data_IF_924240710800
#
_entry.id   IF_924240710800
#
_cell.length_a   1.000
_cell.length_b   1.000
_cell.length_c   1.000
_cell.angle_alpha   90.00
_cell.angle_beta   90.00
_cell.angle_gamma   90.00
#
_symmetry.space_group_name_H-M   'P 1'
#
loop_
_entity.id
_entity.type
_entity.pdbx_description
1 polymer ?
#
# COMPACT_ATOMS: atom_id res chain seq x y z
N UNK A 1 16.94 -8.68 -5.04
CA UNK A 1 15.99 -8.36 -5.51
C UNK A 1 15.70 -7.46 -4.61
N UNK A 2 15.24 -6.02 -4.51
CA UNK A 2 15.20 -5.12 -3.61
C UNK A 2 13.77 -4.94 -3.22
N UNK A 3 13.57 -5.15 -1.64
CA UNK A 3 12.46 -5.13 -1.29
C UNK A 3 11.92 -4.45 -0.20
N UNK A 4 11.16 -3.47 -0.12
CA UNK A 4 11.26 -2.41 0.50
C UNK A 4 9.77 -2.16 1.22
N UNK A 5 9.51 -2.37 2.57
CA UNK A 5 8.43 -2.48 3.52
C UNK A 5 8.35 -0.85 4.18
N UNK A 6 7.27 0.04 4.23
CA UNK A 6 6.68 1.48 4.90
C UNK A 6 5.76 1.56 5.63
N UNK A 7 5.41 1.85 6.63
CA UNK A 7 4.33 1.70 7.72
C UNK A 7 4.52 2.89 8.65
N UNK A 8 3.39 3.05 9.24
CA UNK A 8 3.07 4.70 9.77
C UNK A 8 3.22 5.72 9.52
N UNK A 9 3.43 6.45 8.23
CA UNK A 9 3.59 7.49 8.01
C UNK A 9 2.38 8.78 8.14
N UNK A 10 1.05 8.05 8.26
CA UNK A 10 -0.48 8.80 8.64
C UNK A 10 -0.68 9.09 10.07
N UNK A 11 -1.69 9.92 10.13
CA UNK A 11 -2.03 10.11 11.38
C UNK A 11 -3.55 10.68 11.22
N UNK A 12 -4.67 10.77 12.29
CA UNK A 12 -5.84 10.95 12.77
C UNK A 12 -6.23 12.31 11.84
N UNK A 13 -4.93 13.28 11.87
CA UNK A 13 -5.15 14.13 11.41
C UNK A 13 -4.95 14.20 10.02
N UNK A 14 -4.54 13.50 9.20
CA UNK A 14 -3.92 13.10 7.26
C UNK A 14 -2.84 12.08 7.36
N UNK A 15 -2.92 12.64 6.26
CA UNK A 15 -1.72 11.80 5.01
C UNK A 15 -1.97 10.45 5.23
N UNK A 16 -1.01 9.70 4.44
CA UNK A 16 -1.62 7.88 3.91
C UNK A 16 0.06 7.58 3.14
N UNK A 17 0.03 6.08 4.06
CA UNK A 17 0.96 5.11 3.72
C UNK A 17 1.03 4.79 2.35
N UNK A 18 -0.14 4.53 1.63
CA UNK A 18 -0.19 4.17 0.19
C UNK A 18 0.20 5.27 -0.62
N UNK A 19 -0.07 6.41 0.16
CA UNK A 19 0.30 7.51 -1.15
C UNK A 19 1.65 7.84 -1.15
N UNK A 20 2.32 7.72 -0.24
CA UNK A 20 3.67 7.93 0.24
C UNK A 20 4.24 6.59 -0.41
N UNK A 21 3.59 5.83 -0.50
CA UNK A 21 4.07 4.63 -1.57
C UNK A 21 4.26 4.92 -2.98
N UNK A 22 3.41 6.13 -3.29
CA UNK A 22 3.88 6.14 -4.98
C UNK A 22 4.74 7.18 -5.47
N UNK A 23 5.08 7.92 -3.88
CA UNK A 23 6.35 9.28 -4.22
C UNK A 23 7.59 8.16 -4.04
N UNK A 24 7.68 6.75 -3.37
CA UNK A 24 8.99 6.15 -3.14
C UNK A 24 8.62 5.61 -4.79
N UNK A 25 7.48 4.78 -5.42
CA UNK A 25 7.77 4.29 -6.96
C UNK A 25 8.07 5.47 -7.56
N UNK A 26 7.96 6.44 -7.63
CA UNK A 26 8.53 8.12 -8.54
C UNK A 26 9.70 8.09 -8.38
N UNK A 27 10.07 8.15 -7.08
CA UNK A 27 11.72 8.17 -6.69
C UNK A 27 12.17 7.60 -7.26
N UNK A 28 12.42 5.97 -7.13
CA UNK A 28 13.08 4.90 -7.52
C UNK A 28 12.69 4.16 -8.84
N UNK A 29 12.47 5.78 -9.76
CA UNK A 29 11.76 5.00 -11.38
C UNK A 29 12.99 4.38 -12.10
N UNK A 30 14.51 4.54 -11.66
CA UNK A 30 15.45 3.57 -12.36
C UNK A 30 15.50 2.34 -11.96
N UNK A 31 14.37 1.92 -11.03
CA UNK A 31 14.23 0.45 -11.02
C UNK A 31 13.04 0.04 -11.77
N UNK A 32 12.44 -1.21 -11.61
CA UNK A 32 11.00 -2.03 -12.31
C UNK A 32 10.39 -2.67 -11.56
N UNK A 33 9.03 -1.75 -11.34
CA UNK A 33 8.45 -2.99 -9.79
C UNK A 33 8.01 -3.94 -10.87
N UNK A 34 8.51 -5.48 -9.71
CA UNK A 34 8.31 -6.09 -10.01
C UNK A 34 7.10 -7.15 -9.25
N UNK A 35 6.10 -7.40 -9.45
CA UNK A 35 4.83 -7.78 -9.51
C UNK A 35 3.94 -6.07 -8.77
N UNK A 36 2.84 -6.50 -8.49
CA UNK A 36 2.08 -5.48 -7.86
C UNK A 36 2.34 -5.13 -6.56
N UNK A 37 2.53 -3.82 -5.97
CA UNK A 37 2.81 -3.21 -5.01
C UNK A 37 1.77 -4.33 -4.24
N UNK A 38 2.04 -4.24 -2.33
CA UNK A 38 1.45 -5.32 -1.48
C UNK A 38 0.41 -3.94 -0.76
N UNK A 39 -0.66 -3.98 -0.50
CA UNK A 39 -1.09 -3.09 0.91
C UNK A 39 -1.93 -4.48 2.09
N UNK A 40 -0.67 -4.36 2.96
CA UNK A 40 -1.28 -5.47 4.20
C UNK A 40 -1.73 -4.92 5.15
N UNK A 41 -2.77 -5.22 5.62
CA UNK A 41 -3.69 -4.93 6.65
C UNK A 41 -2.95 -6.02 8.27
N UNK A 42 -3.01 -5.40 8.83
CA UNK A 42 -2.26 -5.94 10.27
C UNK A 42 -3.48 -6.38 11.06
N UNK A 43 -3.43 -6.89 12.66
CA UNK A 43 -4.66 -6.90 13.26
C UNK A 43 -5.35 -5.83 13.57
N UNK A 44 -6.43 -5.76 13.72
CA UNK A 44 -7.54 -4.16 13.83
C UNK A 44 -7.41 -4.02 15.60
N UNK A 45 -7.44 -4.92 16.24
CA UNK A 45 -7.82 -4.98 17.45
C UNK A 45 -6.53 -4.29 18.55
N UNK A 46 -5.26 -4.04 17.56
CA UNK A 46 -3.98 -3.46 17.84
C UNK A 46 -4.42 -1.96 18.55
N UNK A 47 -4.38 -1.25 19.95
CA UNK A 47 -4.49 -0.38 20.18
C UNK A 47 -3.65 0.66 19.80
N UNK A 48 -2.61 0.47 19.51
CA UNK A 48 -1.49 1.44 19.27
C UNK A 48 -2.13 1.24 17.27
N UNK A 49 -2.45 1.18 16.44
CA UNK A 49 -3.39 1.36 15.40
C UNK A 49 -3.12 2.56 14.68
N UNK A 50 -2.97 3.15 13.53
CA UNK A 50 -3.31 4.54 12.62
C UNK A 50 -5.09 4.05 12.45
N UNK A 51 -5.76 4.60 11.52
CA UNK A 51 -6.76 4.29 10.81
C UNK A 51 -6.78 3.33 9.59
N UNK A 52 -6.95 1.69 9.91
CA UNK A 52 -6.84 0.90 9.20
C UNK A 52 -5.66 -0.14 9.09
N UNK A 53 -4.62 -0.05 9.97
CA UNK A 53 -3.27 -0.69 10.12
C UNK A 53 -3.03 -1.34 9.32
N UNK A 54 -2.03 -0.97 8.12
CA UNK A 54 -2.01 -1.15 7.44
C UNK A 54 -0.53 -0.52 6.12
N UNK A 55 -0.12 -1.39 6.36
CA UNK A 55 1.79 -0.98 5.88
C UNK A 55 1.06 -1.84 4.44
N UNK A 56 2.73 -0.96 3.23
CA UNK A 56 3.05 -0.97 2.11
C UNK A 56 4.22 -1.51 1.63
N UNK A 57 4.81 -2.71 1.42
CA UNK A 57 5.18 -3.15 0.32
C UNK A 57 5.58 -3.51 -0.73
N UNK A 58 6.45 -2.91 -1.24
CA UNK A 58 7.25 -2.90 -3.09
C UNK A 58 8.41 -3.88 -3.13
N UNK A 59 8.54 -4.85 -4.15
CA UNK A 59 9.80 -5.35 -4.69
C UNK A 59 10.08 -4.78 -6.21
N UNK A 60 11.68 -4.44 -6.39
CA UNK A 60 11.98 -3.66 -7.38
C UNK A 60 13.54 -4.66 -7.63
N UNK A 61 13.19 -4.62 -9.31
CA UNK A 61 14.75 -5.61 -9.95
C UNK A 61 14.91 -5.12 -11.57
N UNK A 62 14.75 -5.92 -12.01
CA UNK A 62 14.76 -5.63 -13.44
C UNK A 62 13.98 -6.30 -13.91
N UNK A 63 13.11 -5.75 -14.70
CA UNK A 63 11.80 -6.27 -15.48
C UNK A 63 12.28 -7.43 -16.12
N UNK A 64 11.35 -8.26 -16.59
CA UNK A 64 11.61 -9.39 -17.39
C UNK A 64 10.19 -10.03 -17.47
N UNK A 65 9.78 -9.76 -19.20
CA UNK A 65 8.46 -10.42 -19.80
C UNK A 65 7.41 -9.29 -19.56
N UNK A 66 6.08 -9.56 -20.04
CA UNK A 66 5.11 -8.97 -19.87
C UNK A 66 4.93 -7.87 -18.66
N UNK A 67 4.35 -6.76 -18.91
CA UNK A 67 4.37 -5.93 -17.66
C UNK A 67 2.97 -5.08 -17.94
N UNK A 68 2.16 -4.83 -16.38
CA UNK A 68 0.80 -4.66 -17.01
C UNK A 68 1.06 -3.13 -16.32
N UNK A 69 -0.37 -2.53 -16.93
CA UNK A 69 -0.65 -0.65 -16.05
C UNK A 69 -1.06 -1.23 -14.72
N UNK A 70 -0.18 -0.43 -13.73
CA UNK A 70 -1.08 -0.45 -12.52
C UNK A 70 -1.44 0.25 -11.78
N UNK A 71 -0.65 2.16 -12.43
CA UNK A 71 -1.01 2.46 -12.14
C UNK A 71 -0.81 4.12 -12.91
N UNK A 72 -1.21 5.65 -12.44
CA UNK A 72 -0.48 6.36 -13.24
C UNK A 72 -0.28 7.79 -12.05
N UNK A 73 0.89 8.72 -12.06
CA UNK A 73 0.84 9.63 -11.16
C UNK A 73 1.78 10.37 -12.45
N UNK A 74 1.50 11.77 -11.97
CA UNK A 74 2.08 13.22 -12.93
C UNK A 74 2.27 12.64 -14.19
N UNK A 75 1.29 12.10 -14.61
CA UNK A 75 0.49 11.54 -16.05
C UNK A 75 2.33 10.48 -16.75
N UNK A 76 2.68 10.08 -15.65
CA UNK A 76 3.10 8.40 -16.31
C UNK A 76 2.48 7.42 -15.82
N UNK A 77 2.91 6.74 -17.07
CA UNK A 77 2.28 5.00 -16.18
C UNK A 77 2.97 4.13 -15.59
N UNK A 78 2.63 4.10 -14.91
CA UNK A 78 3.11 3.02 -13.55
C UNK A 78 3.01 1.25 -14.27
N UNK A 79 4.13 1.14 -14.47
CA UNK A 79 4.19 -0.60 -14.81
C UNK A 79 4.56 -1.76 -13.51
N UNK A 80 4.02 -2.64 -13.64
CA UNK A 80 4.73 -3.99 -12.73
C UNK A 80 4.79 -4.95 -13.99
N UNK A 81 5.88 -5.76 -13.67
CA UNK A 81 6.33 -6.67 -14.38
C UNK A 81 5.93 -8.04 -13.70
N UNK A 82 5.64 -9.11 -14.37
CA UNK A 82 5.27 -10.36 -13.84
C UNK A 82 6.89 -11.14 -13.08
N UNK A 83 7.79 -10.98 -13.64
CA UNK A 83 9.08 -11.54 -12.91
C UNK A 83 10.03 -10.62 -13.36
N UNK A 84 11.12 -10.57 -12.49
CA UNK A 84 12.47 -9.64 -12.41
C UNK A 84 13.65 -10.38 -11.78
N UNK A 85 15.02 -9.52 -12.46
CA UNK A 85 16.01 -10.10 -11.80
C UNK A 85 16.92 -9.44 -11.13
N UNK A 86 17.56 -9.96 -10.53
CA UNK A 86 18.32 -9.14 -9.88
C UNK A 86 19.29 -7.59 -10.24
N UNK A 87 19.10 -6.85 -9.47
CA UNK A 87 20.11 -5.73 -10.00
C UNK A 87 20.77 -5.29 -8.38
N UNK A 88 21.83 -4.37 -9.01
CA UNK A 88 23.00 -4.05 -8.10
C UNK A 88 22.48 -2.49 -7.57
N UNK A 89 22.61 -2.53 -6.33
CA UNK A 89 22.07 -1.54 -5.47
C UNK A 89 22.65 -1.24 -4.17
N UNK A 90 22.97 -0.08 -3.72
CA UNK A 90 23.07 0.16 -2.57
C UNK A 90 21.88 0.14 -1.59
N UNK A 91 21.95 -0.90 -0.91
CA UNK A 91 21.21 -0.26 0.31
C UNK A 91 21.34 0.83 0.80
N UNK A 92 22.30 1.36 1.07
CA UNK A 92 22.23 2.65 2.04
C UNK A 92 22.21 3.84 1.54
N UNK A 93 22.30 4.14 -0.33
CA UNK A 93 22.29 5.04 -1.11
C UNK A 93 20.11 5.33 -0.69
N UNK A 94 19.84 4.20 -0.93
CA UNK A 94 18.41 3.48 -1.44
C UNK A 94 17.36 4.12 -0.03
N UNK A 95 18.06 3.70 0.96
CA UNK A 95 17.73 4.11 2.59
C UNK A 95 17.70 5.59 2.80
N UNK A 96 18.93 5.76 2.26
CA UNK A 96 18.77 7.38 2.55
C UNK A 96 18.17 8.70 2.06
N UNK A 97 17.79 7.78 0.45
CA UNK A 97 16.42 8.57 -0.23
C UNK A 97 14.98 8.35 0.23
N UNK A 98 14.66 6.93 0.37
CA UNK A 98 13.49 6.89 0.97
C UNK A 98 13.13 7.73 2.69
N UNK A 99 14.30 7.63 3.35
CA UNK A 99 14.59 8.64 4.30
C UNK A 99 13.85 9.78 4.62
N UNK A 100 14.43 10.14 3.63
CA UNK A 100 14.52 11.96 3.13
C UNK A 100 12.53 12.28 2.69
N UNK A 101 12.05 11.70 2.09
CA UNK A 101 10.88 11.50 1.14
C UNK A 101 9.60 11.34 2.56
N UNK A 102 10.28 10.20 3.06
CA UNK A 102 9.44 9.70 4.77
C UNK A 102 9.26 11.01 5.47
N UNK A 103 10.26 11.23 5.93
CA UNK A 103 10.32 12.76 6.67
C UNK A 103 9.88 13.81 6.79
N UNK A 104 9.88 14.27 4.85
CA UNK A 104 9.09 15.10 4.92
C UNK A 104 7.39 14.79 4.43
N UNK A 105 6.64 13.78 4.33
CA UNK A 105 5.84 13.24 4.03
C UNK A 105 5.18 12.98 5.08
N UNK A 106 5.72 12.22 6.20
CA UNK A 106 5.11 11.90 7.55
C UNK A 106 4.46 12.87 8.48
N UNK A 107 3.64 12.37 9.23
CA UNK A 107 3.05 13.63 9.87
C UNK A 107 3.96 13.79 11.28
N UNK A 108 3.30 14.83 12.31
CA UNK A 108 4.34 15.00 13.28
C UNK A 108 4.00 14.16 14.60
N UNK A 109 3.42 13.07 14.54
CA UNK A 109 2.59 12.29 15.52
C UNK A 109 2.48 11.14 15.43
N UNK A 110 3.13 10.48 14.11
CA UNK A 110 3.35 9.08 13.56
C UNK A 110 4.62 9.00 13.90
N UNK A 111 4.86 7.84 13.61
CA UNK A 111 5.96 7.03 14.16
C UNK A 111 6.49 6.07 12.70
N UNK A 112 7.48 6.81 11.60
CA UNK A 112 6.93 5.90 10.84
C UNK A 112 7.96 5.14 10.61
N UNK A 113 8.10 3.75 9.75
CA UNK A 113 9.22 2.94 10.00
C UNK A 113 9.28 2.28 8.23
N UNK A 114 10.72 1.83 7.69
CA UNK A 114 11.10 1.80 6.88
C UNK A 114 11.98 0.82 6.85
N UNK A 115 11.62 -0.83 5.98
CA UNK A 115 12.47 -1.85 6.06
C UNK A 115 12.85 -2.18 4.46
N UNK A 116 14.35 -2.61 4.16
CA UNK A 116 14.94 -2.44 3.12
C UNK A 116 15.86 -3.89 3.27
N UNK A 117 15.26 -4.81 2.51
CA UNK A 117 15.46 -6.20 2.32
C UNK A 117 16.30 -6.86 0.77
N UNK A 118 17.09 -7.79 0.63
CA UNK A 118 17.62 -8.21 -0.23
C UNK A 118 16.26 -9.71 -0.62
N UNK A 119 15.18 -9.97 0.21
CA UNK A 119 14.55 -10.85 0.12
C UNK A 119 13.58 -11.02 0.81
N UNK A 120 12.34 -11.74 0.95
CA UNK A 120 11.46 -11.63 1.92
C UNK A 120 11.54 -12.30 3.08
N UNK A 121 10.71 -11.46 4.11
CA UNK A 121 10.86 -11.86 5.43
C UNK A 121 10.35 -13.02 5.69
N UNK A 122 10.74 -13.65 7.52
CA UNK A 122 9.96 -15.06 7.51
C UNK A 122 8.17 -14.70 7.41
N UNK A 123 7.71 -15.82 6.74
CA UNK A 123 6.45 -15.60 6.82
C UNK A 123 5.35 -15.82 8.06
N UNK A 124 6.13 -16.26 9.16
CA UNK A 124 5.68 -16.48 10.49
C UNK A 124 5.59 -14.87 11.21
N UNK A 125 6.38 -13.91 10.63
CA UNK A 125 6.14 -12.55 11.23
C UNK A 125 5.07 -11.66 10.99
N UNK A 126 4.33 -12.29 9.41
CA UNK A 126 3.41 -12.11 8.83
C UNK A 126 2.32 -12.72 9.57
N UNK A 127 2.17 -13.60 9.53
CA UNK A 127 0.88 -14.64 10.28
C UNK A 127 0.91 -13.86 12.45
N UNK A 128 1.75 -13.62 12.45
CA UNK A 128 1.95 -12.79 14.10
C UNK A 128 1.18 -11.75 14.02
N UNK A 129 1.74 -10.85 12.92
CA UNK A 129 1.15 -9.79 12.87
C UNK A 129 -0.12 -9.41 12.77
N UNK A 130 -0.98 -10.11 11.71
CA UNK A 130 -2.64 -10.29 11.64
C UNK A 130 -2.56 -10.94 12.76
N UNK A 131 -2.45 -11.97 13.40
CA UNK A 131 -3.37 -12.61 14.37
C UNK A 131 -2.66 -12.09 16.14
N UNK A 132 -1.87 -11.31 16.79
CA UNK A 132 -1.42 -10.93 17.99
C UNK A 132 -0.55 -9.59 17.89
N UNK A 133 0.51 -9.88 18.49
CA UNK A 133 1.07 -8.18 19.02
C UNK A 133 2.35 -9.27 18.56
N UNK A 134 3.40 -8.48 17.69
CA UNK A 134 4.46 -8.58 17.26
C UNK A 134 5.77 -8.82 18.63
N UNK A 135 6.51 -9.54 18.95
CA UNK A 135 7.34 -9.04 19.95
C UNK A 135 8.94 -8.30 19.26
N UNK A 136 9.45 -7.77 20.08
CA UNK A 136 10.71 -7.05 20.29
C UNK A 136 11.94 -8.55 19.53
N UNK A 137 12.04 -9.37 19.96
CA UNK A 137 12.57 -10.35 19.51
C UNK A 137 12.35 -10.76 18.33
N UNK A 138 11.04 -11.01 18.22
CA UNK A 138 10.31 -11.82 17.00
C UNK A 138 10.96 -10.59 15.64
N UNK A 139 10.62 -9.75 15.74
CA UNK A 139 10.61 -8.81 15.00
C UNK A 139 12.52 -8.61 14.55
N UNK A 140 13.34 -8.14 16.18
CA UNK A 140 14.42 -8.31 15.30
C UNK A 140 15.29 -9.34 14.70
N UNK A 141 14.86 -10.91 15.65
CA UNK A 141 15.12 -11.82 14.74
C UNK A 141 15.06 -11.74 13.03
N UNK A 142 13.42 -11.31 12.60
CA UNK A 142 13.12 -11.25 11.36
C UNK A 142 13.76 -10.37 10.38
N UNK A 143 14.06 -9.30 11.27
CA UNK A 143 15.17 -8.13 9.96
C UNK A 143 16.83 -8.06 10.18
N UNK A 144 17.28 -9.17 10.29
CA UNK A 144 18.66 -9.68 10.23
C UNK A 144 18.88 -9.50 9.29
N UNK A 145 20.13 -8.74 8.67
CA UNK A 145 20.68 -8.71 7.50
C UNK A 145 19.98 -7.62 6.52
N UNK A 146 18.35 -6.69 7.24
CA UNK A 146 17.94 -5.93 6.71
C UNK A 146 18.25 -4.52 7.26
N UNK A 147 18.39 -3.56 6.07
CA UNK A 147 18.49 -1.88 6.68
C UNK A 147 17.28 -1.45 7.06
N UNK A 148 17.17 -0.72 8.30
CA UNK A 148 15.81 -0.30 8.76
C UNK A 148 16.42 1.48 9.42
N UNK A 149 15.14 2.26 8.78
CA UNK A 149 14.69 3.60 8.85
C UNK A 149 13.88 3.79 10.25
N UNK A 150 13.70 4.67 10.98
CA UNK A 150 12.46 4.64 12.05
C UNK A 150 12.65 6.68 12.12
N UNK A 151 11.62 6.93 12.80
CA UNK A 151 11.22 8.31 12.89
C UNK A 151 10.12 8.28 14.54
N UNK A 152 10.31 9.18 15.36
CA UNK A 152 9.38 9.41 16.29
C UNK A 152 8.96 8.32 17.19
N UNK A 153 10.04 6.77 17.30
CA UNK A 153 9.64 5.82 18.20
C UNK A 153 9.81 4.30 17.19
N UNK A 154 9.82 4.52 16.04
CA UNK A 154 9.54 3.80 15.14
C UNK A 154 9.47 2.01 14.58
N UNK A 155 7.91 2.66 15.32
CA UNK A 155 7.01 1.26 15.43
C UNK A 155 6.51 0.56 14.45
N UNK A 156 6.11 2.10 13.12
CA UNK A 156 6.09 1.48 11.72
C UNK A 156 7.19 0.26 11.03
N UNK A 157 8.60 0.04 11.68
CA UNK A 157 9.51 -0.90 11.13
C UNK A 157 8.70 -2.13 11.24
N UNK A 158 7.55 -2.62 12.65
CA UNK A 158 6.77 -3.72 12.66
C UNK A 158 6.00 -4.01 11.60
N UNK A 159 5.04 -2.90 11.27
CA UNK A 159 4.54 -3.32 10.14
C UNK A 159 5.12 -3.11 9.02
N UNK A 160 5.98 -2.49 8.46
CA UNK A 160 6.72 -2.46 7.28
C UNK A 160 7.18 -3.87 7.16
N UNK A 161 7.68 -4.16 8.13
CA UNK A 161 8.50 -6.16 7.91
C UNK A 161 7.29 -6.85 8.12
N UNK A 162 5.95 -6.40 8.46
CA UNK A 162 5.51 -7.75 8.11
C UNK A 162 4.77 -7.54 6.85
N UNK A 163 4.77 -6.01 6.04
CA UNK A 163 4.61 -6.39 4.81
C UNK A 163 5.58 -7.21 3.89
N UNK A 164 6.71 -7.18 4.31
CA UNK A 164 7.55 -7.85 3.32
C UNK A 164 7.62 -9.29 3.35
N UNK A 165 7.23 -9.59 4.99
CA UNK A 165 6.57 -11.14 4.71
C UNK A 165 5.41 -12.21 4.26
N UNK A 166 4.72 -10.87 3.93
CA UNK A 166 3.62 -11.29 3.29
C UNK A 166 3.95 -11.48 1.84
N UNK A 167 3.97 -12.81 1.30
CA UNK A 167 4.00 -12.91 -0.28
C UNK A 167 2.73 -13.01 -1.37
N UNK A 168 1.38 -12.90 -0.48
CA UNK A 168 0.27 -12.60 -1.31
C UNK A 168 -0.18 -14.23 -1.88
N UNK A 169 0.78 -15.09 -1.67
CA UNK A 169 0.45 -16.44 -2.41
C UNK A 169 -0.22 -17.27 -1.19
N UNK A 170 -1.43 -18.16 -1.61
CA UNK A 170 -1.87 -19.06 -0.50
C UNK A 170 -1.98 -20.79 -1.04
N UNK A 171 -1.35 -21.48 -0.53
CA UNK A 171 -1.39 -22.92 -0.95
C UNK A 171 -2.71 -23.45 -0.52
N UNK A 172 -3.52 -22.74 0.21
CA UNK A 172 -5.10 -23.95 -0.03
C UNK A 172 -5.80 -22.93 -1.24
N UNK A 173 -6.09 -24.39 -2.34
CA UNK A 173 -6.60 -24.13 -3.39
C UNK A 173 -7.99 -23.37 -3.04
N UNK A 174 -9.02 -23.24 -2.13
CA UNK A 174 -10.04 -23.32 -1.44
C UNK A 174 -10.32 -22.23 -1.13
N UNK A 175 -9.07 -21.09 -0.73
CA UNK A 175 -9.44 -19.79 -0.21
C UNK A 175 -8.69 -18.90 -1.34
N UNK A 176 -9.50 -17.83 -1.08
CA UNK A 176 -8.61 -16.33 -2.72
C UNK A 176 -7.32 -15.92 -1.33
N UNK A 177 -6.18 -15.96 -2.20
CA UNK A 177 -5.22 -15.64 -1.97
C UNK A 177 -5.28 -14.40 -1.72
N UNK A 178 -5.36 -13.40 -2.27
CA UNK A 178 -5.87 -12.03 -2.14
C UNK A 178 -6.62 -11.52 -2.51
N UNK A 179 -7.17 -9.85 -2.46
CA UNK A 179 -7.98 -9.48 -3.48
C UNK A 179 -6.70 -7.98 -4.04
N UNK A 180 -7.77 -6.90 -4.35
CA UNK A 180 -7.28 -6.10 -5.10
C UNK A 180 -7.86 -4.80 -4.72
N UNK A 181 -6.98 -3.83 -4.32
CA UNK A 181 -7.22 -1.97 -3.63
C UNK A 181 -7.41 -1.92 -4.72
N UNK A 182 -8.05 -0.88 -5.77
CA UNK A 182 -7.42 0.36 -6.47
C UNK A 182 -7.91 1.53 -5.67
N UNK A 183 -6.80 2.19 -5.66
CA UNK A 183 -6.79 3.56 -4.57
C UNK A 183 -6.64 4.74 -5.42
N UNK A 184 -7.15 5.41 -5.42
CA UNK A 184 -7.86 6.80 -6.31
C UNK A 184 -7.11 7.91 -5.08
N UNK A 185 -6.60 8.99 -5.63
CA UNK A 185 -5.77 9.81 -4.75
C UNK A 185 -6.08 11.06 -5.61
N UNK A 186 -6.31 12.01 -4.16
CA UNK A 186 -6.65 13.83 -4.49
C UNK A 186 -5.64 14.74 -5.29
N UNK A 187 -5.82 15.33 -5.87
CA UNK A 187 -4.95 16.74 -5.88
C UNK A 187 -4.57 17.18 -4.24
N UNK A 188 -3.72 18.09 -4.29
CA UNK A 188 -3.17 18.21 -2.96
C UNK A 188 -4.09 19.87 -2.54
N UNK A 189 -4.48 20.28 -3.31
CA UNK A 189 -5.24 21.58 -2.68
C UNK A 189 -6.49 20.93 -2.37
N UNK A 190 -7.01 19.98 -2.45
CA UNK A 190 -8.47 19.24 -1.97
C UNK A 190 -7.97 18.74 -0.98
N UNK A 191 -6.85 18.43 -0.65
CA UNK A 191 -6.85 17.92 0.45
C UNK A 191 -7.77 18.45 1.94
N UNK A 192 -8.31 17.48 3.09
CA UNK A 192 -9.21 18.09 3.53
C UNK A 192 -10.68 18.65 3.54
N UNK A 193 -10.78 18.61 2.44
CA UNK A 193 -12.19 19.48 1.68
C UNK A 193 -13.09 18.20 1.56
N UNK A 194 -14.44 18.05 1.65
CA UNK A 194 -15.52 17.41 1.36
C UNK A 194 -15.09 16.65 -0.20
N UNK A 195 -15.17 15.31 -0.41
CA UNK A 195 -15.25 14.39 -1.23
C UNK A 195 -15.88 14.43 -2.24
N UNK A 196 -16.31 14.66 -3.65
CA UNK A 196 -17.19 14.94 -4.73
C UNK A 196 -17.49 13.65 -5.56
N UNK A 197 -18.34 12.49 -4.62
CA UNK A 197 -18.25 11.31 -5.19
C UNK A 197 -20.24 11.53 -4.90
N UNK A 198 -20.72 10.75 -6.62
CA UNK A 198 -22.00 10.04 -6.11
C UNK A 198 -22.22 8.99 -6.25
N UNK A 199 -23.04 8.91 -4.89
CA UNK A 199 -23.75 7.56 -4.28
C UNK A 199 -24.19 6.79 -5.78
N UNK A 200 -24.89 7.41 -7.00
CA UNK A 200 -25.43 6.78 -7.59
C UNK A 200 -24.17 5.97 -8.79
N UNK A 201 -23.50 6.79 -8.87
CA UNK A 201 -21.95 5.80 -9.37
C UNK A 201 -21.61 4.81 -8.61
N UNK A 202 -21.17 5.10 -7.44
CA UNK A 202 -21.31 4.17 -6.54
C UNK A 202 -21.67 2.48 -6.48
N UNK A 203 -23.12 2.95 -6.35
CA UNK A 203 -24.33 1.64 -6.52
C UNK A 203 -23.93 1.25 -8.03
N UNK A 204 -23.51 1.82 -8.86
CA UNK A 204 -23.42 0.93 -10.35
C UNK A 204 -22.69 0.17 -10.71
N UNK A 205 -21.13 0.83 -9.78
CA UNK A 205 -20.24 -0.04 -9.90
C UNK A 205 -20.46 -1.26 -8.93
N UNK A 206 -20.85 -1.32 -8.16
CA UNK A 206 -21.19 -1.87 -6.90
C UNK A 206 -21.79 -3.14 -7.18
N UNK A 207 -22.39 -3.41 -8.25
CA UNK A 207 -23.01 -4.31 -8.85
C UNK A 207 -21.99 -5.29 -9.83
N UNK A 208 -20.85 -5.07 -9.90
CA UNK A 208 -19.86 -5.46 -10.95
C UNK A 208 -19.31 -6.86 -10.40
N UNK A 209 -19.09 -7.67 -10.97
CA UNK A 209 -18.70 -9.34 -10.79
C UNK A 209 -17.30 -9.28 -10.08
N UNK A 210 -17.21 -9.58 -8.70
CA UNK A 210 -16.51 -9.61 -7.77
C UNK A 210 -15.83 -8.21 -6.91
N UNK A 211 -16.54 -7.15 -7.36
CA UNK A 211 -16.69 -5.91 -6.66
C UNK A 211 -17.15 -6.19 -5.26
N UNK A 212 -16.60 -5.27 -4.11
CA UNK A 212 -17.45 -6.04 -2.87
C UNK A 212 -16.57 -4.35 -2.13
N UNK A 213 -17.23 -4.22 -0.51
CA UNK A 213 -17.09 -3.40 0.08
C UNK A 213 -16.94 -1.74 -0.50
N UNK A 214 -18.40 -1.29 -0.86
CA UNK A 214 -18.26 -0.04 -1.45
C UNK A 214 -19.37 0.68 -0.58
N UNK A 215 -20.59 0.03 -0.44
CA UNK A 215 -21.32 0.64 0.38
C UNK A 215 -21.44 -0.41 2.20
N UNK A 216 -21.60 0.47 3.19
CA UNK A 216 -21.93 -0.23 4.31
C UNK A 216 -23.30 -0.47 4.08
N UNK A 217 -23.83 -1.42 5.79
CA UNK A 217 -25.19 -2.10 5.76
C UNK A 217 -25.92 -0.77 5.45
N UNK A 218 -25.88 0.08 6.51
CA UNK A 218 -26.50 1.40 6.20
C UNK A 218 -26.81 2.34 5.14
N UNK A 219 -26.06 1.74 4.08
CA UNK A 219 -26.59 2.41 2.47
C UNK A 219 -25.20 3.44 2.42
N UNK A 220 -24.44 3.94 3.16
CA UNK A 220 -22.94 5.04 3.53
C UNK A 220 -22.21 4.10 2.77
N UNK A 221 -21.68 5.15 1.70
CA UNK A 221 -20.25 4.72 0.73
C UNK A 221 -19.40 4.70 1.34
N UNK A 222 -19.06 3.58 2.04
CA UNK A 222 -17.58 2.62 2.68
C UNK A 222 -16.47 3.11 1.81
N UNK A 223 -16.22 2.87 0.84
CA UNK A 223 -15.38 2.85 0.30
C UNK A 223 -14.53 4.53 -0.13
N UNK A 224 -15.35 5.19 0.28
CA UNK A 224 -14.94 6.98 0.54
C UNK A 224 -14.69 6.95 1.40
N UNK A 225 -13.31 7.41 2.08
CA UNK A 225 -12.87 7.82 3.26
C UNK A 225 -13.52 8.91 4.19
N UNK A 226 -14.19 9.07 5.47
CA UNK A 226 -14.49 10.46 5.74
C UNK A 226 -12.96 11.24 7.20
N UNK A 227 -12.10 11.42 6.42
CA UNK A 227 -10.95 12.02 7.05
C UNK A 227 -9.72 13.14 6.04
N UNK A 228 -9.64 13.49 6.74
CA UNK A 228 -9.03 14.96 5.03
C UNK A 228 -7.40 14.06 5.11
N UNK A 229 -7.32 13.04 4.62
CA UNK A 229 -6.08 12.24 4.11
C UNK A 229 -6.27 12.28 2.62
N UNK A 230 -5.24 12.45 1.90
CA UNK A 230 -5.28 12.46 0.31
C UNK A 230 -6.36 11.14 -0.55
N UNK A 231 -6.32 9.91 0.18
CA UNK A 231 -7.52 8.99 -0.57
C UNK A 231 -8.54 9.72 -1.36
N UNK A 232 -8.96 9.45 -2.80
CA UNK A 232 -10.39 9.92 -2.86
C UNK A 232 -11.40 8.76 -2.27
N UNK A 233 -11.19 7.44 -2.81
CA UNK A 233 -11.78 6.23 -2.80
C UNK A 233 -11.00 4.89 -3.09
N UNK A 234 -11.32 3.95 -1.66
CA UNK A 234 -10.56 2.65 -2.48
C UNK A 234 -11.54 1.26 -2.79
N UNK A 235 -11.19 1.42 -4.05
CA UNK A 235 -11.98 0.47 -4.78
C UNK A 235 -11.72 -0.98 -4.74
N UNK A 236 -12.40 -2.15 -4.25
CA UNK A 236 -12.10 -3.22 -4.07
C UNK A 236 -12.42 -4.28 -5.09
N UNK A 237 -11.96 -5.57 -4.70
CA UNK A 237 -12.55 -6.13 -5.78
C UNK A 237 -11.64 -7.59 -5.43
N UNK A 238 -12.15 -8.86 -6.44
CA UNK A 238 -11.52 -10.08 -6.67
C UNK A 238 -10.58 -10.05 -7.82
N UNK A 239 -11.26 -9.05 -8.88
CA UNK A 239 -10.12 -9.17 -10.04
C UNK A 239 -9.71 -7.49 -10.56
N UNK A 240 -8.52 -7.94 -10.99
CA UNK A 240 -7.94 -6.16 -10.99
C UNK A 240 -8.07 -5.65 -12.57
N UNK A 241 -8.84 -6.19 -13.41
CA UNK A 241 -8.72 -5.85 -14.84
C UNK A 241 -10.47 -5.03 -14.29
N UNK A 242 -11.60 -5.77 -13.99
CA UNK A 242 -12.68 -5.08 -13.44
C UNK A 242 -12.59 -3.71 -12.65
N UNK A 243 -11.47 -3.48 -11.36
CA UNK A 243 -11.07 -2.15 -10.93
C UNK A 243 -10.95 -1.12 -12.10
N UNK A 244 -9.71 -1.69 -12.83
CA UNK A 244 -9.44 -0.90 -13.90
C UNK A 244 -9.92 -0.26 -14.85
N UNK A 245 -10.85 -1.06 -15.27
CA UNK A 245 -11.70 -0.36 -16.42
C UNK A 245 -12.89 0.15 -16.11
N UNK A 246 -13.12 0.55 -14.60
CA UNK A 246 -14.59 0.87 -14.10
C UNK A 246 -14.46 1.94 -13.23
N UNK A 247 -13.23 2.38 -13.14
CA UNK A 247 -13.15 3.23 -11.82
C UNK A 247 -13.07 4.33 -12.59
N UNK A 248 -13.00 4.66 -13.33
CA UNK A 248 -13.49 6.20 -14.60
C UNK A 248 -15.24 6.50 -14.47
N UNK A 249 -16.11 5.63 -14.01
CA UNK A 249 -17.42 5.58 -13.84
C UNK A 249 -17.50 6.35 -12.33
N UNK A 250 -16.28 6.34 -11.43
CA UNK A 250 -16.90 7.30 -9.79
C UNK A 250 -16.29 8.38 -10.32
N UNK A 251 -17.40 9.44 -9.69
CA UNK A 251 -17.61 11.00 -9.77
C UNK A 251 -18.67 11.23 -9.61
N UNK A 252 -18.61 13.08 -9.89
CA UNK A 252 -17.81 13.51 -10.43
C UNK A 252 -16.41 13.67 -10.56
N UNK A 253 -15.74 14.02 -8.92
CA UNK A 253 -14.53 13.94 -8.95
C UNK A 253 -13.46 13.13 -9.01
N UNK A 254 -12.38 13.40 -9.96
CA UNK A 254 -11.83 12.06 -10.59
C UNK A 254 -10.19 12.40 -9.72
N UNK A 255 -9.50 11.17 -9.62
CA UNK A 255 -8.43 11.04 -8.68
C UNK A 255 -7.56 11.83 -9.66
N UNK A 256 -6.36 12.47 -9.15
CA UNK A 256 -4.99 13.19 -10.00
C UNK A 256 -3.82 12.02 -10.01
N UNK A 257 -4.16 10.71 -9.29
CA UNK A 257 -3.21 9.73 -9.59
C UNK A 257 -3.76 8.43 -8.93
N UNK A 258 -4.41 7.60 -9.41
CA UNK A 258 -4.29 5.96 -8.47
C UNK A 258 -3.12 4.93 -8.90
N UNK A 259 -3.16 3.61 -7.84
CA UNK A 259 -2.54 2.59 -7.94
C UNK A 259 -3.26 1.77 -7.46
N UNK A 260 -2.93 0.62 -8.04
CA UNK A 260 -3.50 -0.35 -7.89
C UNK A 260 -2.55 -1.65 -6.75
N UNK A 261 -3.33 -2.21 -5.90
CA UNK A 261 -2.21 -3.17 -4.68
C UNK A 261 -3.46 -4.26 -4.40
N UNK A 262 -2.04 -5.23 -4.01
CA UNK A 262 -2.19 -6.65 -4.09
C UNK A 262 -2.76 -6.33 -2.58
N UNK A 263 -3.81 -7.29 -2.23
CA UNK A 263 -4.68 -7.13 -0.63
C UNK A 263 -4.75 -8.08 -0.16
N UNK A 264 -4.45 -8.60 1.40
CA UNK A 264 -5.11 -9.51 2.13
C UNK A 264 -6.64 -9.73 2.77
#
# INVERSE_FOLDING_TARGET
>A
MLHIGIDDTDSVKGGCTTWVGTEIIAELSEFDLICHPRLVRLNPNVPWKTRGNGAVAFTFGKGVGPKQKIGVFQNLEIFAFEKGRDIKYDKNEVIERISKLVSKHSYPDSQPGVVISDSFLPEGLYWQGVTSIVSKEMLSDAIVGASTFGLRGSRGICGAACSLAWSGNSNNMNKIPHTWELIGYRAEDKWGTNRDISSNTVQNISNLDGVFSCNDLDGKVAMVPNSPCPVLWGFRGTKAEILIDNFQNLGPEKPDRWLLYKTN
#
